data_IF_220610971465
#
_entry.id   IF_220610971465
#
_cell.length_a   1.000
_cell.length_b   1.000
_cell.length_c   1.000
_cell.angle_alpha   90.00
_cell.angle_beta   90.00
_cell.angle_gamma   90.00
#
_symmetry.space_group_name_H-M   'P 1'
#
loop_
_entity.id
_entity.type
_entity.pdbx_description
1 polymer ?
#
# COMPACT_ATOMS: atom_id res chain seq x y z
N UNK A 1 -49.61 -23.89 15.10
CA UNK A 1 -48.54 -23.28 16.07
C UNK A 1 -47.44 -24.30 17.23
N UNK A 2 -48.38 -25.74 17.38
CA UNK A 2 -47.97 -26.39 18.50
C UNK A 2 -46.71 -26.79 17.98
N UNK A 3 -46.64 -27.73 16.41
CA UNK A 3 -45.67 -28.39 16.44
C UNK A 3 -44.14 -27.41 15.89
N UNK A 4 -44.16 -26.43 15.96
CA UNK A 4 -43.21 -25.47 16.44
C UNK A 4 -42.68 -25.66 17.51
N UNK A 5 -43.44 -25.24 18.59
CA UNK A 5 -43.01 -25.52 20.03
C UNK A 5 -42.49 -26.52 20.44
N UNK A 6 -43.30 -28.01 19.51
CA UNK A 6 -42.29 -29.20 20.20
C UNK A 6 -41.33 -29.17 19.70
N UNK A 7 -40.99 -28.42 18.62
CA UNK A 7 -39.32 -28.88 18.27
C UNK A 7 -38.60 -28.20 19.02
N UNK A 8 -38.84 -26.83 19.10
CA UNK A 8 -38.13 -25.98 20.20
C UNK A 8 -37.81 -26.60 21.65
N UNK A 9 -38.86 -26.77 21.80
CA UNK A 9 -38.48 -27.63 23.36
C UNK A 9 -37.25 -28.83 23.68
N UNK A 10 -38.17 -29.40 22.40
CA UNK A 10 -36.19 -30.64 22.68
C UNK A 10 -35.02 -30.32 21.73
N UNK A 11 -34.90 -28.88 21.14
CA UNK A 11 -33.55 -28.64 20.65
C UNK A 11 -33.11 -27.72 22.36
N UNK A 12 -34.09 -27.37 22.92
CA UNK A 12 -33.75 -26.75 23.94
C UNK A 12 -33.38 -27.79 25.37
N UNK A 13 -33.97 -29.03 25.89
CA UNK A 13 -33.26 -29.61 26.28
C UNK A 13 -32.37 -30.51 26.09
N UNK A 14 -31.67 -30.44 24.56
CA UNK A 14 -30.45 -31.01 23.96
C UNK A 14 -29.49 -30.31 24.03
N UNK A 15 -29.93 -29.14 23.91
CA UNK A 15 -28.46 -27.99 24.49
C UNK A 15 -28.38 -27.82 25.38
N UNK A 16 -29.08 -28.10 26.80
CA UNK A 16 -28.96 -28.01 28.08
C UNK A 16 -28.42 -29.31 28.41
N UNK A 17 -28.59 -30.22 27.54
CA UNK A 17 -27.89 -31.31 27.93
C UNK A 17 -26.70 -31.35 27.71
N UNK A 18 -26.26 -30.56 26.58
CA UNK A 18 -24.82 -30.88 26.39
C UNK A 18 -23.82 -29.86 27.41
N UNK A 19 -24.74 -29.11 27.89
CA UNK A 19 -24.02 -28.27 29.16
C UNK A 19 -24.30 -28.24 30.26
N UNK A 20 -24.92 -28.96 30.50
CA UNK A 20 -25.40 -29.98 32.14
C UNK A 20 -24.10 -29.68 33.23
N UNK A 21 -23.41 -30.29 32.67
CA UNK A 21 -22.04 -30.39 34.02
C UNK A 21 -20.90 -29.07 33.49
N UNK A 22 -21.53 -28.11 32.98
CA UNK A 22 -20.22 -26.83 33.15
C UNK A 22 -20.70 -25.62 33.74
N UNK A 23 -20.10 -25.14 34.08
CA UNK A 23 -19.91 -23.73 34.64
C UNK A 23 -20.09 -22.49 33.95
N UNK A 24 -20.97 -21.40 34.78
CA UNK A 24 -21.32 -20.67 33.50
C UNK A 24 -20.31 -19.65 32.76
N UNK A 25 -18.62 -19.71 33.36
CA UNK A 25 -17.69 -19.38 32.19
C UNK A 25 -17.62 -19.96 31.52
N UNK A 26 -17.65 -21.44 31.42
CA UNK A 26 -17.34 -22.62 30.22
C UNK A 26 -18.39 -22.34 29.29
N UNK A 27 -19.38 -22.24 29.24
CA UNK A 27 -20.26 -21.85 28.40
C UNK A 27 -20.54 -20.63 27.96
N UNK A 28 -20.21 -19.53 28.35
CA UNK A 28 -19.62 -18.05 27.56
C UNK A 28 -18.28 -18.61 27.08
N UNK A 29 -17.34 -18.58 27.18
CA UNK A 29 -16.10 -19.56 26.54
C UNK A 29 -16.28 -19.99 25.30
N UNK A 30 -17.52 -21.24 25.56
CA UNK A 30 -17.36 -22.04 24.65
C UNK A 30 -18.07 -21.58 23.24
N UNK A 31 -19.36 -20.65 23.69
CA UNK A 31 -20.16 -20.33 22.88
C UNK A 31 -19.10 -19.14 22.04
N UNK A 32 -18.38 -18.36 22.80
CA UNK A 32 -17.88 -17.38 22.34
C UNK A 32 -16.69 -17.48 20.73
N UNK A 33 -16.11 -18.46 21.55
CA UNK A 33 -14.84 -19.15 20.51
C UNK A 33 -15.31 -20.01 19.66
N UNK A 34 -16.74 -20.61 19.93
CA UNK A 34 -17.42 -21.34 18.50
C UNK A 34 -17.86 -20.29 17.53
N UNK A 35 -18.48 -18.61 17.96
CA UNK A 35 -18.93 -17.77 16.82
C UNK A 35 -17.97 -16.99 16.11
N UNK A 36 -16.69 -17.03 16.76
CA UNK A 36 -15.51 -16.43 16.77
C UNK A 36 -15.00 -17.43 15.35
N UNK A 37 -14.88 -18.49 15.84
CA UNK A 37 -14.44 -19.50 14.64
C UNK A 37 -15.33 -19.67 13.61
N UNK A 38 -16.31 -19.85 13.99
CA UNK A 38 -17.15 -19.61 12.68
C UNK A 38 -17.24 -18.49 12.03
N UNK A 39 -17.16 -17.36 12.52
CA UNK A 39 -17.29 -15.98 11.60
C UNK A 39 -15.76 -15.94 10.71
N UNK A 40 -14.73 -16.21 12.06
CA UNK A 40 -13.15 -16.06 11.39
C UNK A 40 -13.11 -17.26 9.80
N UNK A 41 -13.88 -18.64 10.09
CA UNK A 41 -14.09 -19.55 9.15
C UNK A 41 -14.51 -19.08 7.79
N UNK A 42 -15.90 -18.56 7.93
CA UNK A 42 -16.49 -17.67 7.20
C UNK A 42 -15.85 -16.76 6.34
N UNK A 43 -14.84 -16.00 6.57
CA UNK A 43 -14.22 -15.24 6.05
C UNK A 43 -12.66 -15.46 5.60
N UNK A 44 -12.58 -16.71 6.09
CA UNK A 44 -11.53 -17.57 5.56
C UNK A 44 -11.85 -18.37 4.46
N UNK A 45 -13.28 -18.38 3.96
CA UNK A 45 -13.18 -19.38 2.88
C UNK A 45 -14.36 -17.83 1.57
N UNK A 46 -14.76 -17.19 2.30
CA UNK A 46 -15.42 -16.34 1.31
C UNK A 46 -14.29 -14.67 1.39
N UNK A 47 -13.02 -14.75 1.21
CA UNK A 47 -12.35 -13.97 1.36
C UNK A 47 -12.38 -13.46 -0.18
N UNK A 48 -11.91 -12.33 -1.26
CA UNK A 48 -12.03 -12.08 -2.47
C UNK A 48 -10.96 -12.61 -3.05
N UNK A 49 -9.93 -13.38 -1.97
CA UNK A 49 -8.77 -14.04 -3.12
C UNK A 49 -8.57 -15.79 -2.49
N UNK A 50 -8.72 -16.17 -3.80
CA UNK A 50 -8.84 -18.05 -4.00
C UNK A 50 -8.09 -18.39 -2.98
N UNK A 51 -8.42 -19.46 -2.20
CA UNK A 51 -7.44 -20.30 -1.03
C UNK A 51 -5.62 -20.86 -2.33
N UNK A 52 -6.36 -20.78 -2.98
CA UNK A 52 -4.73 -21.08 -4.64
C UNK A 52 -3.73 -20.13 -4.31
N UNK A 53 -4.54 -18.86 -4.58
CA UNK A 53 -3.82 -17.58 -4.72
C UNK A 53 -2.85 -17.32 -3.07
N UNK A 54 -3.78 -17.53 -1.74
CA UNK A 54 -2.96 -17.59 -0.60
C UNK A 54 -1.87 -18.58 -0.69
N UNK A 55 -2.46 -20.10 -1.07
CA UNK A 55 -1.09 -20.58 -0.87
C UNK A 55 -0.38 -20.68 -1.59
N UNK A 56 0.32 -20.09 -2.93
CA UNK A 56 0.73 -20.02 -3.30
C UNK A 56 1.71 -18.66 -2.82
N UNK A 57 0.97 -17.83 -2.29
CA UNK A 57 1.96 -16.74 -1.87
C UNK A 57 2.59 -16.96 -0.54
N UNK A 58 2.34 -17.86 0.23
CA UNK A 58 2.63 -18.21 1.12
C UNK A 58 3.64 -19.30 1.02
N UNK A 59 3.49 -20.62 -0.11
CA UNK A 59 4.54 -21.03 -0.53
C UNK A 59 6.06 -20.03 -0.77
N UNK A 60 5.87 -18.98 -2.05
CA UNK A 60 6.51 -18.51 -2.60
C UNK A 60 7.10 -17.60 -1.51
N UNK A 61 6.47 -17.15 -0.19
CA UNK A 61 7.00 -16.66 0.89
C UNK A 61 8.31 -17.93 1.61
N UNK A 62 7.85 -18.96 1.60
CA UNK A 62 8.99 -20.08 2.01
C UNK A 62 9.85 -20.64 1.30
N UNK A 63 10.03 -20.53 0.03
CA UNK A 63 10.69 -20.61 -0.95
C UNK A 63 11.54 -19.74 -0.91
N UNK A 64 11.59 -18.25 -0.47
CA UNK A 64 12.39 -17.26 -0.16
C UNK A 64 13.36 -17.11 0.74
N UNK A 65 12.50 -17.64 1.59
CA UNK A 65 13.12 -18.18 2.71
C UNK A 65 14.80 -18.95 2.86
N UNK A 66 14.46 -19.84 1.76
CA UNK A 66 15.70 -21.24 1.65
C UNK A 66 16.88 -19.97 1.24
N UNK A 67 18.02 -20.25 1.65
CA UNK A 67 19.56 -19.65 1.63
C UNK A 67 19.82 -19.05 0.33
N UNK A 68 20.01 -20.24 -0.39
CA UNK A 68 20.18 -20.21 -1.78
C UNK A 68 19.44 -19.02 -2.50
N UNK A 69 18.00 -19.71 -2.50
CA UNK A 69 17.05 -18.40 -2.90
C UNK A 69 17.29 -17.57 -3.16
N UNK A 70 17.47 -17.22 -1.63
CA UNK A 70 17.77 -15.76 -0.80
C UNK A 70 18.77 -15.05 -1.16
N UNK A 71 19.97 -15.94 -1.77
CA UNK A 71 21.20 -15.15 -2.20
C UNK A 71 21.32 -14.90 -3.52
N UNK A 72 20.22 -16.09 -4.23
CA UNK A 72 20.43 -15.69 -5.64
C UNK A 72 19.50 -14.48 -5.86
N UNK A 73 18.32 -14.06 -5.38
CA UNK A 73 17.54 -12.66 -5.36
C UNK A 73 18.52 -11.77 -5.22
N UNK A 74 19.27 -11.77 -3.77
CA UNK A 74 20.13 -10.37 -3.64
C UNK A 74 21.05 -10.52 -4.24
N UNK A 75 21.89 -11.68 -5.19
CA UNK A 75 22.95 -11.26 -5.99
C UNK A 75 22.01 -10.54 -7.39
N UNK A 76 20.66 -10.84 -7.74
CA UNK A 76 20.14 -9.91 -8.89
C UNK A 76 20.18 -8.70 -8.29
N UNK A 77 19.79 -8.05 -7.08
CA UNK A 77 19.34 -7.35 -6.93
C UNK A 77 20.68 -6.45 -6.62
N UNK A 78 21.74 -6.74 -6.26
CA UNK A 78 22.66 -5.67 -6.25
C UNK A 78 23.64 -5.63 -7.81
N UNK A 79 23.18 -6.75 -8.61
CA UNK A 79 23.50 -6.47 -9.89
C UNK A 79 22.52 -4.64 -10.66
N UNK A 80 21.04 -4.80 -9.90
CA UNK A 80 20.64 -4.09 -10.56
C UNK A 80 20.62 -2.73 -9.73
N UNK A 81 21.23 -2.83 -9.06
CA UNK A 81 21.59 -1.93 -8.16
C UNK A 81 22.86 -1.11 -8.69
N UNK A 82 23.76 -1.88 -9.10
CA UNK A 82 25.01 -1.26 -9.82
C UNK A 82 24.93 -0.68 -11.13
N UNK A 83 23.87 -1.33 -11.58
CA UNK A 83 23.54 -0.18 -13.09
C UNK A 83 22.28 0.64 -12.76
N UNK A 84 21.60 0.50 -11.68
CA UNK A 84 20.97 1.75 -11.59
C UNK A 84 21.71 3.07 -10.79
N UNK A 85 22.33 2.51 -9.84
CA UNK A 85 23.50 3.55 -9.35
C UNK A 85 24.17 4.51 -10.90
N UNK A 86 25.21 3.43 -11.93
CA UNK A 86 25.85 3.58 -12.91
C UNK A 86 25.17 4.58 -13.69
N UNK A 87 23.66 4.17 -13.98
CA UNK A 87 22.59 5.39 -14.62
C UNK A 87 22.31 6.58 -14.49
N UNK A 88 22.13 6.65 -12.70
CA UNK A 88 22.18 7.43 -12.19
C UNK A 88 23.05 8.95 -11.92
N UNK A 89 24.55 7.88 -11.76
CA UNK A 89 25.79 8.61 -12.06
C UNK A 89 26.11 9.10 -13.43
N UNK A 90 25.57 8.64 -14.48
CA UNK A 90 25.89 9.41 -15.64
C UNK A 90 24.72 10.36 -15.77
N UNK A 91 23.28 10.09 -15.68
CA UNK A 91 22.23 11.24 -16.04
C UNK A 91 22.38 12.61 -15.49
N UNK A 92 22.93 12.76 -14.07
CA UNK A 92 23.54 13.24 -13.12
C UNK A 92 24.60 14.26 -13.05
N UNK A 93 25.25 13.39 -14.22
CA UNK A 93 26.90 13.98 -14.23
C UNK A 93 26.55 15.77 -15.37
N UNK A 94 27.13 16.52 -14.56
CA UNK A 94 27.64 17.34 -14.64
C UNK A 94 26.22 18.53 -13.73
N UNK A 95 25.62 18.24 -12.99
CA UNK A 95 24.77 18.74 -11.66
C UNK A 95 25.62 18.47 -10.39
N UNK A 96 25.48 19.30 -9.65
CA UNK A 96 26.35 19.14 -8.69
C UNK A 96 25.26 18.70 -7.09
N UNK A 97 25.93 17.77 -6.59
CA UNK A 97 25.16 17.39 -5.65
C UNK A 97 25.37 18.57 -4.13
N UNK A 98 23.93 19.02 -3.73
CA UNK A 98 23.87 19.71 -2.65
C UNK A 98 23.78 18.52 -1.58
N UNK A 99 24.65 18.38 -1.02
CA UNK A 99 24.18 17.44 0.43
C UNK A 99 24.48 18.03 1.93
N UNK A 100 24.54 19.72 1.99
CA UNK A 100 24.46 20.24 2.98
C UNK A 100 23.55 21.66 2.34
N UNK A 101 22.81 21.80 3.56
CA UNK A 101 22.16 22.95 3.41
C UNK A 101 22.80 24.73 3.46
N UNK A 102 23.10 25.56 2.30
CA UNK A 102 23.58 26.48 2.15
C UNK A 102 23.47 27.63 3.47
N UNK A 103 24.71 27.85 3.93
CA UNK A 103 24.91 28.93 4.59
C UNK A 103 24.30 30.36 4.66
N UNK A 104 24.46 30.59 3.38
CA UNK A 104 23.53 32.00 3.18
C UNK A 104 22.00 31.39 1.69
N UNK A 105 21.45 31.85 1.72
CA UNK A 105 20.38 31.51 0.96
C UNK A 105 20.59 31.67 -0.49
N UNK A 106 20.03 31.08 -1.60
CA UNK A 106 20.35 31.51 -2.75
C UNK A 106 18.90 32.07 -3.46
N UNK A 107 20.04 33.17 -4.38
CA UNK A 107 18.89 33.97 -4.75
C UNK A 107 17.42 33.22 -5.89
N UNK A 108 16.31 33.82 -5.72
CA UNK A 108 15.40 33.12 -6.45
C UNK A 108 15.91 32.41 -7.78
N UNK A 109 16.69 33.58 -8.61
CA UNK A 109 16.81 33.07 -10.49
C UNK A 109 17.94 31.90 -9.92
N UNK A 110 18.53 31.91 -9.37
CA UNK A 110 19.56 30.43 -8.98
C UNK A 110 19.24 29.45 -8.93
N UNK A 111 17.69 29.11 -7.80
CA UNK A 111 17.16 28.47 -7.26
C UNK A 111 16.26 27.69 -9.12
N UNK A 112 15.92 29.11 -9.70
CA UNK A 112 14.98 28.55 -10.89
C UNK A 112 15.50 28.12 -12.06
N UNK A 113 17.27 28.66 -12.04
CA UNK A 113 18.20 27.98 -13.01
C UNK A 113 18.43 26.44 -12.52
N UNK A 114 19.08 26.12 -11.12
CA UNK A 114 19.27 24.51 -10.75
C UNK A 114 17.43 24.12 -11.08
N UNK A 115 16.83 24.37 -10.77
CA UNK A 115 15.83 23.72 -11.03
C UNK A 115 15.34 22.89 -12.32
N UNK A 116 15.84 24.33 -13.61
CA UNK A 116 15.65 23.89 -14.57
C UNK A 116 16.63 22.77 -15.28
N UNK A 117 17.76 22.93 -14.83
CA UNK A 117 18.99 22.25 -15.18
C UNK A 117 18.76 20.99 -14.47
N UNK A 118 18.00 20.85 -13.54
CA UNK A 118 17.75 19.21 -13.17
C UNK A 118 16.15 18.68 -13.85
N UNK A 119 15.68 19.23 -14.73
CA UNK A 119 14.21 19.21 -15.38
C UNK A 119 15.08 18.59 -16.59
N UNK A 120 15.88 19.32 -17.13
CA UNK A 120 17.12 18.84 -18.44
C UNK A 120 17.55 17.78 -18.31
N UNK A 121 17.85 17.11 -17.23
CA UNK A 121 18.03 15.24 -16.73
C UNK A 121 17.29 15.11 -17.53
N UNK A 122 16.48 14.93 -17.70
CA UNK A 122 15.20 13.55 -18.15
C UNK A 122 14.74 14.22 -19.66
N UNK A 123 15.81 13.86 -20.51
CA UNK A 123 15.27 14.10 -22.13
C UNK A 123 14.87 12.94 -22.32
N UNK A 124 13.46 12.34 -21.95
CA UNK A 124 13.15 11.47 -22.33
C UNK A 124 11.88 11.83 -22.98
N UNK A 125 11.20 11.63 -24.57
CA UNK A 125 9.75 11.91 -25.17
C UNK A 125 8.91 11.69 -24.61
N UNK A 126 8.12 12.20 -23.80
CA UNK A 126 7.05 11.44 -23.18
C UNK A 126 6.06 11.84 -23.61
N UNK A 127 5.95 13.17 -24.58
CA UNK A 127 5.34 13.90 -25.09
C UNK A 127 5.26 13.24 -26.19
N UNK A 128 5.81 12.43 -26.90
CA UNK A 128 5.64 11.95 -27.91
C UNK A 128 4.62 10.44 -27.23
N UNK A 129 4.50 10.17 -26.46
CA UNK A 129 3.55 8.65 -26.10
C UNK A 129 4.92 7.86 -25.66
N UNK A 130 6.06 7.91 -25.84
CA UNK A 130 7.30 7.13 -25.68
C UNK A 130 7.27 6.31 -24.33
N UNK A 131 6.67 7.13 -23.25
CA UNK A 131 7.25 6.60 -21.99
C UNK A 131 5.59 6.17 -21.51
N UNK A 132 5.62 4.66 -21.04
CA UNK A 132 4.65 3.81 -20.73
C UNK A 132 4.22 4.00 -19.50
N UNK A 133 3.18 4.95 -18.62
CA UNK A 133 2.52 5.17 -17.74
C UNK A 133 3.23 6.53 -16.76
N UNK A 134 4.02 6.87 -17.49
CA UNK A 134 4.29 8.25 -16.54
C UNK A 134 3.78 9.68 -16.75
N UNK A 135 2.91 9.85 -17.78
CA UNK A 135 2.43 10.99 -18.36
C UNK A 135 0.57 10.16 -18.38
N UNK A 136 0.28 10.70 -17.95
CA UNK A 136 -1.36 10.53 -18.25
C UNK A 136 -2.05 11.50 -19.24
N UNK A 137 -2.14 12.46 -18.91
CA UNK A 137 -2.46 13.55 -20.33
C UNK A 137 -2.02 15.04 -19.87
N UNK A 138 -1.61 15.03 -21.29
CA UNK A 138 -0.78 16.46 -21.30
C UNK A 138 -1.85 17.54 -22.39
N UNK A 139 -1.84 18.69 -21.73
CA UNK A 139 -2.60 19.80 -22.12
C UNK A 139 -1.91 20.83 -21.45
N UNK A 140 -2.00 21.91 -22.28
CA UNK A 140 -0.97 23.47 -21.85
C UNK A 140 -2.39 24.17 -21.29
N UNK A 141 -3.44 24.07 -21.55
CA UNK A 141 -4.39 24.68 -20.56
C UNK A 141 -4.71 24.06 -19.25
N UNK A 142 -4.82 22.80 -19.19
CA UNK A 142 -5.17 22.01 -18.38
C UNK A 142 -3.84 22.59 -17.12
N UNK A 143 -2.60 22.22 -17.77
CA UNK A 143 -1.02 22.77 -16.70
C UNK A 143 -1.08 24.26 -16.29
N UNK A 144 -1.60 25.02 -17.20
CA UNK A 144 -1.58 26.27 -16.80
C UNK A 144 -2.97 26.80 -15.71
N UNK A 145 -3.76 26.30 -15.71
CA UNK A 145 -5.24 26.00 -14.90
C UNK A 145 -4.60 25.46 -13.53
N UNK A 146 -3.59 25.01 -13.97
CA UNK A 146 -3.34 23.67 -12.29
C UNK A 146 -2.14 24.35 -11.94
N UNK A 147 -1.43 25.42 -12.72
CA UNK A 147 -0.05 26.10 -11.95
C UNK A 147 -0.83 27.37 -11.03
N UNK A 148 -1.88 28.04 -11.98
CA UNK A 148 -2.67 29.28 -11.27
C UNK A 148 -3.46 28.74 -9.82
N UNK A 149 -4.15 27.67 -10.10
CA UNK A 149 -5.10 27.00 -8.66
C UNK A 149 -3.77 25.96 -7.73
N UNK A 150 -3.11 25.83 -7.91
CA UNK A 150 -1.67 25.35 -6.96
C UNK A 150 -0.93 26.62 -6.35
N UNK A 151 -0.91 27.92 -7.47
CA UNK A 151 -0.32 28.91 -6.78
C UNK A 151 -1.58 29.77 -5.41
N UNK A 152 -2.74 29.72 -6.18
CA UNK A 152 -3.78 29.65 -4.81
C UNK A 152 -3.76 29.02 -3.18
N UNK A 153 -3.64 27.79 -3.54
CA UNK A 153 -4.34 27.24 -2.67
C UNK A 153 -2.95 26.02 -2.15
N UNK A 154 -1.44 26.79 -2.46
CA UNK A 154 -0.33 26.32 -1.82
C UNK A 154 -0.11 26.37 -0.03
N UNK A 155 -0.39 27.15 0.33
CA UNK A 155 -0.79 27.34 1.83
C UNK A 155 -2.00 26.45 2.55
N UNK A 156 -2.83 25.96 1.63
CA UNK A 156 -3.87 25.10 2.58
C UNK A 156 -3.44 23.85 2.63
N UNK A 157 -3.89 23.69 4.28
CA UNK A 157 -3.34 22.39 5.04
C UNK A 157 -4.48 21.64 5.55
N UNK A 158 -5.20 20.41 4.92
CA UNK A 158 -6.65 19.85 5.37
C UNK A 158 -6.73 19.46 6.91
N UNK A 159 -5.68 19.38 7.15
CA UNK A 159 -5.75 19.30 8.92
C UNK A 159 -6.35 20.34 10.07
N UNK A 160 -6.44 21.56 9.16
CA UNK A 160 -7.25 22.76 9.63
C UNK A 160 -8.65 23.02 8.76
N UNK A 161 -9.19 22.33 8.32
CA UNK A 161 -10.72 22.73 8.24
C UNK A 161 -10.95 23.98 8.32
N UNK A 162 -10.52 24.16 9.67
CA UNK A 162 -10.97 25.35 10.67
C UNK A 162 -11.12 26.60 9.66
N UNK A 163 -10.13 26.09 9.21
CA UNK A 163 -9.08 27.83 8.77
C UNK A 163 -8.94 28.04 7.48
N UNK A 164 -9.37 26.35 6.97
CA UNK A 164 -9.22 26.33 5.67
C UNK A 164 -10.44 25.43 4.87
N UNK A 165 -11.59 25.96 5.06
CA UNK A 165 -12.87 25.15 4.82
C UNK A 165 -12.67 24.55 3.27
#
# INVERSE_FOLDING_TARGET
>A
MDKLRFGLDSVKFYINGCFCDKEPWQTVVITSTSVLAGVWFWRFIFQDESVGVRSKHLFFNLVKKIPMVSNKIKTEKDKLMVVFEKEVAEKTKGVPYIVTLPKQGLPSEEIINLLKQHLELGSYDWKDGFVSGAVYYQNKQLMDLMTEVYGMASYTNPLHSDVFP
#
